data_IF_631462744646
#
_entry.id   IF_631462744646
#
_cell.length_a   1.000
_cell.length_b   1.000
_cell.length_c   1.000
_cell.angle_alpha   90.00
_cell.angle_beta   90.00
_cell.angle_gamma   90.00
#
_symmetry.space_group_name_H-M   'P 1'
#
loop_
_entity.id
_entity.type
_entity.pdbx_description
1 polymer ?
#
# COMPACT_ATOMS: atom_id res chain seq x y z
N UNK A 1 -5.85 15.80 -14.00
CA UNK A 1 -5.47 13.89 -13.67
C UNK A 1 -4.91 13.28 -12.39
N UNK A 2 -3.89 13.89 -12.82
CA UNK A 2 -2.75 13.75 -11.92
C UNK A 2 -3.46 13.35 -10.23
N UNK A 3 -4.25 14.89 -10.01
CA UNK A 3 -4.50 15.82 -8.71
C UNK A 3 -5.51 14.24 -8.22
N UNK A 4 -6.72 13.93 -8.99
CA UNK A 4 -7.16 12.86 -8.78
C UNK A 4 -6.64 11.38 -8.16
N UNK A 5 -6.06 11.16 -8.68
CA UNK A 5 -5.45 9.67 -8.76
C UNK A 5 -4.83 9.77 -7.87
N UNK A 6 -3.85 11.03 -6.92
CA UNK A 6 -3.29 10.87 -5.96
C UNK A 6 -4.29 11.22 -5.04
N UNK A 7 -5.51 11.66 -4.87
CA UNK A 7 -6.67 12.16 -4.33
C UNK A 7 -7.41 10.90 -3.76
N UNK A 8 -7.82 9.99 -4.84
CA UNK A 8 -7.55 7.93 -4.67
C UNK A 8 -7.10 7.23 -3.85
N UNK A 9 -5.58 7.34 -4.55
CA UNK A 9 -4.99 6.46 -3.52
C UNK A 9 -4.93 7.21 -2.07
N UNK A 10 -4.74 8.39 -2.08
CA UNK A 10 -4.34 8.91 -0.57
C UNK A 10 -5.52 8.13 0.13
N UNK A 11 -6.77 8.45 -0.57
CA UNK A 11 -7.89 7.84 0.71
C UNK A 11 -8.12 6.70 0.65
N UNK A 12 -7.90 5.53 -0.04
CA UNK A 12 -7.45 4.59 -0.31
C UNK A 12 -6.68 3.89 0.56
N UNK A 13 -5.47 4.47 0.55
CA UNK A 13 -4.75 4.09 1.76
C UNK A 13 -4.87 4.10 3.05
N UNK A 14 -5.79 5.55 3.47
CA UNK A 14 -6.38 5.83 4.50
C UNK A 14 -6.99 4.90 5.41
N UNK A 15 -8.26 4.68 4.51
CA UNK A 15 -8.48 4.00 4.61
C UNK A 15 -8.81 2.51 5.04
N UNK A 16 -7.49 1.67 4.02
CA UNK A 16 -6.80 0.88 4.50
C UNK A 16 -6.20 0.41 5.82
N UNK A 17 -5.67 1.57 5.58
CA UNK A 17 -4.31 1.59 7.05
C UNK A 17 -5.41 1.57 8.52
N UNK A 18 -6.41 2.09 7.91
CA UNK A 18 -7.44 2.34 9.31
C UNK A 18 -8.06 1.22 9.74
N UNK A 19 -8.18 0.10 8.93
CA UNK A 19 -8.99 -1.12 8.82
C UNK A 19 -7.33 -2.08 9.52
N UNK A 20 -6.82 -2.16 8.96
CA UNK A 20 -5.56 -2.60 9.44
C UNK A 20 -5.10 -2.62 10.77
N UNK A 21 -5.00 -1.24 11.45
CA UNK A 21 -4.80 -0.97 12.70
C UNK A 21 -5.86 -1.45 13.45
N UNK A 22 -7.25 -1.45 13.21
CA UNK A 22 -8.15 -2.10 14.15
C UNK A 22 -7.93 -3.64 14.08
N UNK A 23 -8.18 -4.12 13.16
CA UNK A 23 -7.80 -5.54 13.05
C UNK A 23 -6.09 -5.84 14.02
N UNK A 24 -5.44 -5.80 13.62
CA UNK A 24 -4.29 -5.95 14.60
C UNK A 24 -4.56 -5.67 15.72
N UNK A 25 -5.43 -4.55 16.36
CA UNK A 25 -5.47 -3.99 17.97
C UNK A 25 -6.58 -5.06 18.15
N UNK A 26 -7.85 -5.58 17.83
CA UNK A 26 -8.57 -6.52 17.72
C UNK A 26 -7.98 -8.23 18.09
N UNK A 27 -6.50 -8.30 17.37
CA UNK A 27 -6.46 -9.16 17.50
C UNK A 27 -4.86 -9.43 18.79
N UNK A 28 -4.66 -8.22 18.92
CA UNK A 28 -3.08 -8.06 20.00
C UNK A 28 -4.24 -8.51 21.26
N UNK A 29 -5.71 -7.67 21.58
CA UNK A 29 -6.51 -7.62 23.11
C UNK A 29 -7.21 -8.61 22.89
N UNK A 30 -6.98 -9.77 22.28
CA UNK A 30 -8.09 -10.75 22.49
C UNK A 30 -7.60 -11.78 23.45
N UNK A 31 -8.23 -12.40 24.43
CA UNK A 31 -7.77 -13.56 25.37
C UNK A 31 -8.12 -14.60 25.11
N UNK A 32 -8.97 -14.72 24.49
CA UNK A 32 -9.45 -16.19 23.84
C UNK A 32 -8.56 -16.98 22.81
N UNK A 33 -7.27 -17.16 23.02
CA UNK A 33 -6.50 -17.96 21.79
C UNK A 33 -7.44 -18.51 20.43
N UNK A 34 -8.48 -19.14 20.60
CA UNK A 34 -8.92 -19.39 19.14
C UNK A 34 -9.29 -18.77 18.63
N UNK A 35 -10.65 -17.46 19.42
CA UNK A 35 -10.56 -16.91 19.01
C UNK A 35 -9.77 -15.21 18.26
N UNK A 36 -8.33 -15.29 19.06
CA UNK A 36 -7.06 -14.76 18.53
C UNK A 36 -6.64 -15.11 17.36
N UNK A 37 -6.71 -16.51 17.39
CA UNK A 37 -6.35 -16.94 15.84
C UNK A 37 -7.00 -16.63 14.74
N UNK A 38 -8.24 -16.78 15.15
CA UNK A 38 -9.20 -16.34 14.09
C UNK A 38 -9.27 -14.35 13.08
N UNK A 39 -8.46 -13.83 14.66
CA UNK A 39 -8.25 -12.35 14.00
C UNK A 39 -7.37 -12.36 13.12
N UNK A 40 -6.05 -13.08 14.03
CA UNK A 40 -5.04 -12.99 12.96
C UNK A 40 -4.77 -13.40 11.66
N UNK A 41 -5.70 -14.36 11.43
CA UNK A 41 -6.57 -15.19 10.08
C UNK A 41 -6.77 -13.76 9.59
N UNK A 42 -8.03 -13.36 9.65
CA UNK A 42 -8.80 -12.16 9.27
C UNK A 42 -7.60 -11.18 8.67
N UNK A 43 -6.89 -10.88 9.73
CA UNK A 43 -5.68 -9.53 9.04
C UNK A 43 -5.21 -10.03 7.99
N UNK A 44 -4.79 -11.42 8.58
CA UNK A 44 -3.23 -11.68 7.33
C UNK A 44 -3.82 -11.71 5.68
N UNK A 45 -5.37 -12.08 5.88
CA UNK A 45 -6.64 -11.85 4.78
C UNK A 45 -6.56 -10.58 4.09
N UNK A 46 -6.16 -9.68 4.93
CA UNK A 46 -6.65 -8.32 4.92
C UNK A 46 -5.38 -7.70 4.23
N UNK A 47 -4.34 -8.41 4.50
CA UNK A 47 -2.69 -7.78 4.13
C UNK A 47 -2.53 -8.16 3.04
N UNK A 48 -3.29 -9.35 2.38
CA UNK A 48 -3.36 -10.10 0.80
C UNK A 48 -4.54 -8.61 0.08
N UNK A 49 -5.34 -8.57 0.38
CA UNK A 49 -6.02 -8.20 -0.40
C UNK A 49 -5.82 -6.80 -0.54
N UNK A 50 -4.61 -6.10 0.23
CA UNK A 50 -4.87 -4.57 0.40
C UNK A 50 -3.40 -4.41 -0.33
N UNK A 51 -2.25 -5.69 -0.31
CA UNK A 51 -1.02 -5.83 -1.17
C UNK A 51 -2.06 -5.54 -2.78
N UNK A 52 -3.25 -6.87 -3.31
CA UNK A 52 -3.86 -7.09 -4.25
C UNK A 52 -4.46 -5.80 -5.09
N UNK A 53 -4.96 -5.26 -4.39
CA UNK A 53 -5.33 -3.75 -4.19
C UNK A 53 -4.32 -2.51 -4.87
N UNK A 54 -3.00 -2.58 -4.09
CA UNK A 54 -1.94 -1.88 -4.63
C UNK A 54 -1.38 -2.30 -6.18
N UNK A 55 -1.34 -3.17 -5.91
CA UNK A 55 -0.88 -4.38 -7.28
C UNK A 55 -1.29 -3.84 -8.62
N UNK A 56 -2.77 -3.87 -8.57
CA UNK A 56 -4.11 -3.82 -9.09
C UNK A 56 -3.77 -2.44 -9.96
N UNK A 57 -3.67 -1.21 -8.40
CA UNK A 57 -3.11 0.64 -8.47
C UNK A 57 -2.33 0.53 -9.13
N UNK A 58 -1.44 0.20 -9.33
CA UNK A 58 0.22 0.20 -10.12
C UNK A 58 0.29 0.00 -11.21
N UNK A 59 -0.48 -1.44 -11.44
CA UNK A 59 -0.46 -2.33 -12.92
C UNK A 59 -1.83 -1.24 -14.08
N UNK A 60 -2.86 -0.97 -13.48
CA UNK A 60 -3.82 0.18 -13.87
C UNK A 60 -3.27 1.54 -14.07
N UNK A 61 -2.80 2.03 -13.59
CA UNK A 61 -2.23 3.17 -13.58
C UNK A 61 -0.70 3.68 -14.24
N UNK A 62 0.27 2.54 -14.43
CA UNK A 62 1.62 2.90 -14.13
C UNK A 62 1.86 3.90 -15.27
N UNK A 63 1.37 3.96 -16.81
CA UNK A 63 1.59 4.88 -17.08
C UNK A 63 1.09 6.61 -16.67
N UNK A 64 0.08 6.46 -15.62
CA UNK A 64 0.18 7.92 -15.21
C UNK A 64 0.73 7.71 -14.03
N UNK A 65 1.63 7.40 -13.47
CA UNK A 65 2.13 7.57 -12.25
C UNK A 65 3.55 8.23 -12.28
N UNK A 66 3.43 9.19 -11.27
CA UNK A 66 4.18 10.08 -11.63
C UNK A 66 4.90 10.53 -9.32
N UNK A 67 5.88 11.04 -9.23
CA UNK A 67 6.35 11.11 -7.66
C UNK A 67 5.71 11.50 -6.65
N UNK A 68 4.39 12.25 -7.26
CA UNK A 68 3.44 12.97 -6.15
C UNK A 68 2.22 11.90 -5.60
N UNK A 69 2.42 11.31 -6.87
CA UNK A 69 1.96 9.91 -6.36
C UNK A 69 2.27 8.32 -5.61
N UNK A 70 3.56 8.20 -5.63
CA UNK A 70 4.31 7.38 -5.53
C UNK A 70 4.84 7.64 -3.98
N UNK A 71 4.99 9.01 -3.85
CA UNK A 71 5.38 9.25 -2.28
C UNK A 71 4.36 8.70 -0.90
N UNK A 72 2.53 8.61 -2.42
CA UNK A 72 2.18 7.63 -1.09
C UNK A 72 2.05 6.61 -0.69
N UNK A 73 2.76 5.88 -1.62
CA UNK A 73 3.41 4.42 -0.72
C UNK A 73 4.08 4.57 0.27
N UNK A 74 4.80 5.65 0.58
CA UNK A 74 5.67 5.17 1.82
C UNK A 74 4.74 5.14 3.29
N UNK A 75 3.75 5.40 3.12
CA UNK A 75 2.72 5.61 3.88
C UNK A 75 1.75 3.86 4.13
N UNK A 76 2.08 3.38 3.36
CA UNK A 76 1.43 1.87 3.36
C UNK A 76 2.88 0.99 4.63
N UNK A 77 1.63 0.26 5.44
CA UNK A 77 2.91 -0.74 6.27
C UNK A 77 3.68 -1.72 5.67
N UNK A 78 4.73 -1.58 5.86
CA UNK A 78 5.92 -2.75 5.62
C UNK A 78 5.42 -4.08 5.49
N UNK A 79 4.92 -4.32 6.18
CA UNK A 79 3.80 -5.97 6.06
C UNK A 79 3.23 -6.23 4.76
N UNK A 80 2.75 -5.05 4.21
CA UNK A 80 1.65 -4.71 3.08
C UNK A 80 2.57 -5.27 1.75
N UNK A 81 3.70 -3.54 2.32
CA UNK A 81 4.82 -3.71 0.87
C UNK A 81 4.96 -5.09 0.41
N UNK A 82 5.88 -5.39 1.69
CA UNK A 82 6.07 -6.99 1.65
C UNK A 82 5.69 -7.86 0.69
N UNK A 83 4.16 -7.89 0.32
CA UNK A 83 3.34 -8.82 0.04
C UNK A 83 3.03 -8.57 -1.39
N UNK A 84 3.34 -7.13 -1.61
CA UNK A 84 3.27 -6.44 -3.18
C UNK A 84 3.98 -7.14 -4.42
N UNK A 85 3.73 -7.37 -5.17
CA UNK A 85 4.14 -8.07 -6.87
C UNK A 85 5.56 -7.17 -6.43
N UNK A 86 6.63 -7.76 -7.03
CA UNK A 86 7.46 -7.46 -7.10
C UNK A 86 7.68 -6.48 -8.78
N UNK A 87 7.42 -6.88 -9.70
CA UNK A 87 7.34 -5.79 -10.38
C UNK A 87 6.34 -5.09 -10.37
N UNK A 88 5.35 -4.60 -9.53
CA UNK A 88 4.77 -3.35 -9.11
C UNK A 88 5.90 -2.46 -8.51
N UNK A 89 7.08 -3.06 -7.55
CA UNK A 89 7.62 -2.38 -6.97
C UNK A 89 8.88 -1.79 -7.63
N UNK A 90 9.21 -2.40 -8.86
CA UNK A 90 10.16 -2.23 -9.55
C UNK A 90 9.79 -0.80 -10.43
N UNK A 91 8.61 -0.99 -10.70
CA UNK A 91 7.55 0.51 -11.75
C UNK A 91 7.63 1.52 -10.80
N UNK A 92 7.13 1.33 -9.33
CA UNK A 92 7.58 2.57 -8.43
C UNK A 92 8.87 3.07 -8.17
N UNK A 93 9.77 2.01 -7.99
CA UNK A 93 11.49 2.84 -8.02
C UNK A 93 11.50 3.42 -9.24
N UNK A 94 11.71 2.85 -10.62
CA UNK A 94 12.36 3.09 -11.56
C UNK A 94 11.66 4.65 -11.87
N UNK A 95 10.30 5.32 -11.54
CA UNK A 95 9.19 6.13 -11.15
C UNK A 95 10.09 6.96 -10.46
N UNK A 96 10.59 6.62 -9.18
CA UNK A 96 10.83 7.25 -8.23
C UNK A 96 12.57 8.25 -8.44
N UNK A 97 13.56 7.03 -9.52
CA UNK A 97 14.83 7.55 -9.83
C UNK A 97 14.58 7.75 -10.91
N UNK A 98 13.65 8.19 -12.23
CA UNK A 98 13.40 9.15 -13.09
C UNK A 98 13.23 10.85 -12.61
N UNK A 99 12.18 10.62 -11.62
CA UNK A 99 11.93 12.11 -10.72
C UNK A 99 13.58 12.64 -10.25
N UNK A 100 14.35 11.66 -9.51
CA UNK A 100 15.61 12.07 -8.89
C UNK A 100 16.38 12.97 -9.81
N UNK A 101 17.05 12.16 -10.75
CA UNK A 101 17.54 12.36 -12.49
C UNK A 101 17.17 13.47 -13.16
N UNK A 102 15.61 13.74 -13.34
CA UNK A 102 15.02 15.20 -13.59
C UNK A 102 15.45 16.27 -12.79
N UNK A 103 15.56 15.95 -11.66
CA UNK A 103 15.95 17.15 -10.20
C UNK A 103 17.34 17.31 -10.46
N UNK A 104 18.08 16.39 -10.53
CA UNK A 104 19.51 17.01 -10.47
C UNK A 104 20.33 17.09 -11.32
N UNK A 105 19.35 17.12 -13.09
CA UNK A 105 19.86 17.37 -14.24
C UNK A 105 19.44 18.98 -14.70
N UNK A 106 19.06 20.03 -13.66
CA UNK A 106 19.47 21.51 -14.00
C UNK A 106 20.35 21.52 -13.67
#
# INVERSE_FOLDING_TARGET
MTQDLRNELEIAIANHNQKFAQLTQQAVNCEDEAEKEVLFQKRWQFIHNYAQFLNDFVWQHKESLNPSVTVLFDLVPNTVWNRMSEKSERIIVLINQQYKQNKFKR
#
